data_IF_031208878332
#
_entry.id   IF_031208878332
#
_cell.length_a   1.000
_cell.length_b   1.000
_cell.length_c   1.000
_cell.angle_alpha   90.00
_cell.angle_beta   90.00
_cell.angle_gamma   90.00
#
_symmetry.space_group_name_H-M   'P 1'
#
loop_
_entity.id
_entity.type
_entity.pdbx_description
1 polymer ?
#
# COMPACT_ATOMS: atom_id res chain seq x y z
N UNK A 1 -15.25 36.84 69.77
CA UNK A 1 -14.49 35.62 69.57
C UNK A 1 -15.16 34.61 68.20
N UNK A 2 -16.63 34.70 68.21
CA UNK A 2 -17.69 34.42 67.70
C UNK A 2 -17.83 34.93 66.03
N UNK A 3 -16.96 36.28 65.72
CA UNK A 3 -17.34 37.20 64.43
C UNK A 3 -15.53 36.80 64.07
N UNK A 4 -14.61 36.65 64.77
CA UNK A 4 -13.50 35.91 64.38
C UNK A 4 -13.38 35.33 63.49
N UNK A 5 -13.88 34.08 64.35
CA UNK A 5 -14.11 32.37 63.86
C UNK A 5 -14.59 32.08 62.00
N UNK A 6 -15.87 32.94 62.24
CA UNK A 6 -16.83 33.04 60.78
C UNK A 6 -15.86 33.74 59.79
N UNK A 7 -14.99 34.77 60.26
CA UNK A 7 -13.95 35.63 58.68
C UNK A 7 -13.18 34.53 58.68
N UNK A 8 -12.67 33.48 59.33
CA UNK A 8 -11.20 32.87 58.97
C UNK A 8 -12.17 31.28 57.74
N UNK A 9 -13.24 30.81 58.97
CA UNK A 9 -14.28 30.20 57.79
C UNK A 9 -14.49 30.71 56.26
N UNK A 10 -14.05 31.77 56.21
CA UNK A 10 -14.91 32.34 54.84
C UNK A 10 -13.39 32.48 53.63
N UNK A 11 -12.67 33.02 54.98
CA UNK A 11 -10.89 32.93 54.25
C UNK A 11 -10.32 31.40 53.63
N UNK A 12 -10.39 30.72 54.16
CA UNK A 12 -10.30 29.63 53.91
C UNK A 12 -11.11 28.63 52.58
N UNK A 13 -12.15 28.94 52.70
CA UNK A 13 -13.03 28.71 51.23
C UNK A 13 -12.35 29.17 49.83
N UNK A 14 -11.85 30.46 49.61
CA UNK A 14 -11.22 31.65 48.37
C UNK A 14 -9.79 30.63 48.75
N UNK A 15 -9.43 30.06 49.63
CA UNK A 15 -7.52 29.37 48.48
C UNK A 15 -7.68 28.07 48.34
N UNK A 16 -9.01 26.91 48.04
CA UNK A 16 -9.25 26.68 47.55
C UNK A 16 -8.48 26.66 46.06
N UNK A 17 -6.96 26.25 45.35
CA UNK A 17 -6.76 25.83 44.52
C UNK A 17 -7.52 24.86 43.32
N UNK A 18 -8.42 25.99 42.64
CA UNK A 18 -8.80 25.28 41.11
C UNK A 18 -8.57 24.54 40.86
N UNK A 19 -7.61 23.17 41.06
CA UNK A 19 -7.38 22.07 40.04
C UNK A 19 -8.01 21.55 38.98
N UNK A 20 -7.66 22.67 37.86
CA UNK A 20 -8.41 22.96 36.35
C UNK A 20 -7.44 21.82 36.15
N UNK A 21 -7.64 20.10 36.23
CA UNK A 21 -7.36 19.08 35.37
C UNK A 21 -7.34 19.80 33.56
N UNK A 22 -6.61 21.00 33.43
CA UNK A 22 -6.04 20.58 31.76
C UNK A 22 -6.29 19.46 31.24
N UNK A 23 -7.72 19.43 30.85
CA UNK A 23 -8.21 18.07 29.77
C UNK A 23 -7.22 17.96 28.72
N UNK A 24 -6.14 17.46 28.29
CA UNK A 24 -5.33 17.37 27.73
C UNK A 24 -6.66 17.62 25.80
N UNK A 25 -6.46 18.28 25.00
CA UNK A 25 -7.26 18.48 23.93
C UNK A 25 -7.02 17.57 22.91
N UNK A 26 -7.26 16.78 22.78
CA UNK A 26 -7.27 15.52 21.82
C UNK A 26 -7.70 16.51 20.59
N UNK A 27 -6.40 16.46 19.48
CA UNK A 27 -6.33 16.86 18.31
C UNK A 27 -6.39 15.72 17.28
N UNK A 28 -7.63 16.00 16.25
CA UNK A 28 -7.68 14.45 15.37
C UNK A 28 -7.04 15.61 13.81
N UNK A 29 -6.76 14.56 13.11
CA UNK A 29 -6.77 14.86 11.51
C UNK A 29 -7.03 13.98 10.64
N UNK A 30 -7.16 14.23 9.75
CA UNK A 30 -7.34 13.14 8.88
C UNK A 30 -6.76 13.28 7.21
N UNK A 31 -6.26 12.45 6.59
CA UNK A 31 -5.77 12.40 5.13
C UNK A 31 -6.14 11.51 4.14
N UNK A 32 -6.51 11.51 2.66
CA UNK A 32 -6.99 10.76 1.97
C UNK A 32 -5.05 10.07 1.50
N UNK A 33 -5.01 8.64 1.83
CA UNK A 33 -3.32 8.43 1.43
C UNK A 33 -3.57 7.96 0.02
N UNK A 34 -4.47 7.49 -0.19
CA UNK A 34 -4.86 7.25 -2.02
C UNK A 34 -4.41 9.02 -2.48
N UNK A 35 -4.69 9.43 -2.44
CA UNK A 35 -4.39 11.53 -2.96
C UNK A 35 -3.34 11.57 -3.03
N UNK A 36 -2.74 11.19 -1.31
CA UNK A 36 -1.36 11.73 -1.05
C UNK A 36 -0.09 11.03 -2.32
N UNK A 37 -0.68 9.09 -1.98
CA UNK A 37 -0.02 8.50 -2.56
C UNK A 37 0.17 8.83 -4.44
N UNK A 38 -0.57 9.20 -4.90
CA UNK A 38 -0.92 9.95 -6.50
C UNK A 38 -0.10 10.57 -6.52
N UNK A 39 0.48 11.82 -6.34
CA UNK A 39 1.37 12.63 -5.98
C UNK A 39 2.63 12.89 -5.53
N UNK A 40 2.95 11.43 -4.91
CA UNK A 40 4.54 11.28 -4.40
C UNK A 40 5.00 10.94 -5.28
N UNK A 41 6.57 11.88 -5.30
CA UNK A 41 7.45 11.26 -5.87
C UNK A 41 8.07 10.12 -6.46
N UNK A 42 8.23 10.04 -7.52
CA UNK A 42 8.35 8.61 -7.71
C UNK A 42 7.17 7.46 -7.89
N UNK A 43 6.41 7.86 -8.08
CA UNK A 43 5.10 7.07 -8.05
C UNK A 43 5.01 6.65 -10.03
N UNK A 44 5.10 7.88 -10.59
CA UNK A 44 5.12 7.32 -12.27
C UNK A 44 5.99 6.67 -12.72
N UNK A 45 6.94 6.56 -11.96
CA UNK A 45 8.40 6.13 -12.69
C UNK A 45 8.27 4.35 -12.08
N UNK A 46 7.72 4.07 -10.74
CA UNK A 46 7.51 3.11 -10.50
C UNK A 46 6.62 1.92 -10.88
N UNK A 47 5.03 3.17 -11.36
CA UNK A 47 4.42 2.65 -11.95
C UNK A 47 4.47 1.88 -13.89
N UNK A 48 5.81 2.88 -14.38
CA UNK A 48 5.86 2.83 -15.59
C UNK A 48 6.76 1.45 -15.84
N UNK A 49 7.90 1.42 -14.60
CA UNK A 49 8.37 0.24 -14.52
C UNK A 49 7.75 -1.31 -14.07
N UNK A 50 6.66 -1.41 -13.51
CA UNK A 50 6.09 -2.37 -13.39
C UNK A 50 5.17 -2.74 -14.98
N UNK A 51 4.26 -1.77 -15.48
CA UNK A 51 3.66 -2.24 -16.41
C UNK A 51 4.63 -2.48 -17.31
N UNK A 52 5.71 -1.92 -17.57
CA UNK A 52 7.03 -2.64 -18.77
C UNK A 52 7.22 -4.06 -18.29
N UNK A 53 7.22 -4.40 -16.95
CA UNK A 53 7.73 -5.75 -16.18
C UNK A 53 6.56 -6.42 -16.80
N UNK A 54 5.36 -6.02 -16.24
CA UNK A 54 4.02 -7.31 -16.52
C UNK A 54 3.78 -7.41 -18.08
N UNK A 55 4.08 -6.51 -18.93
CA UNK A 55 4.30 -6.89 -20.43
C UNK A 55 5.52 -7.62 -21.17
N UNK A 56 6.46 -7.84 -20.24
CA UNK A 56 7.25 -8.25 -20.38
C UNK A 56 7.49 -9.92 -19.80
N UNK A 57 6.42 -9.88 -19.07
CA UNK A 57 6.53 -11.54 -18.09
C UNK A 57 5.16 -11.76 -19.20
N UNK A 58 4.35 -11.28 -19.49
CA UNK A 58 2.84 -11.62 -20.61
C UNK A 58 4.01 -11.97 -21.83
N UNK A 59 4.07 -11.48 -22.41
CA UNK A 59 5.13 -11.66 -23.64
C UNK A 59 5.78 -12.88 -23.35
N UNK A 60 6.53 -12.96 -23.18
CA UNK A 60 7.46 -14.27 -22.38
C UNK A 60 6.43 -15.72 -22.69
N UNK A 61 5.28 -15.67 -21.66
CA UNK A 61 4.43 -16.30 -21.00
C UNK A 61 3.14 -16.60 -22.61
N UNK A 62 3.04 -15.73 -23.61
CA UNK A 62 2.44 -15.78 -24.60
C UNK A 62 3.60 -16.34 -25.65
N UNK A 63 5.00 -15.94 -25.79
CA UNK A 63 5.75 -16.82 -26.61
C UNK A 63 5.59 -18.50 -26.14
N UNK A 64 5.98 -19.06 -24.69
CA UNK A 64 5.80 -20.41 -24.40
C UNK A 64 4.45 -21.29 -24.35
N UNK A 65 3.11 -20.09 -24.76
CA UNK A 65 2.03 -20.82 -25.01
C UNK A 65 1.52 -20.96 -26.90
N UNK A 66 2.53 -20.16 -27.24
CA UNK A 66 2.72 -20.31 -28.62
C UNK A 66 3.62 -21.43 -29.14
N UNK A 67 4.64 -21.57 -28.92
CA UNK A 67 5.31 -23.24 -28.80
C UNK A 67 4.56 -24.29 -28.45
N UNK A 68 4.54 -23.85 -27.49
CA UNK A 68 3.47 -25.39 -26.88
C UNK A 68 2.33 -25.57 -28.04
N UNK A 69 1.49 -24.56 -28.74
CA UNK A 69 0.52 -25.14 -29.75
C UNK A 69 1.26 -25.56 -31.07
N UNK A 70 2.30 -24.58 -31.22
CA UNK A 70 2.95 -25.39 -32.76
C UNK A 70 3.55 -26.70 -32.53
N UNK A 71 4.43 -26.82 -31.44
CA UNK A 71 4.63 -28.73 -31.24
C UNK A 71 3.25 -29.57 -31.06
N UNK A 72 2.44 -29.20 -30.17
CA UNK A 72 1.22 -29.87 -30.21
C UNK A 72 0.27 -29.90 -31.80
N UNK A 73 0.29 -29.44 -32.67
CA UNK A 73 0.04 -29.26 -33.85
C UNK A 73 1.01 -30.11 -34.87
N UNK A 74 2.04 -30.03 -34.39
CA UNK A 74 3.18 -30.71 -35.31
C UNK A 74 3.01 -32.19 -34.94
N UNK A 75 3.08 -32.63 -33.44
CA UNK A 75 2.93 -33.58 -33.28
C UNK A 75 1.64 -34.36 -33.80
N UNK A 76 0.68 -33.95 -33.47
CA UNK A 76 -1.01 -34.60 -33.99
C UNK A 76 -0.77 -34.89 -35.67
N UNK A 77 -0.35 -33.83 -36.16
CA UNK A 77 -0.23 -33.89 -38.08
C UNK A 77 0.97 -34.85 -37.98
N UNK A 78 1.70 -35.56 -37.65
CA UNK A 78 2.86 -36.75 -37.86
C UNK A 78 2.86 -37.95 -36.87
N UNK A 79 2.42 -37.53 -35.97
CA UNK A 79 1.85 -38.84 -35.14
C UNK A 79 1.43 -40.24 -35.69
N UNK A 80 0.75 -40.17 -36.91
CA UNK A 80 0.70 -41.68 -37.40
C UNK A 80 1.58 -42.36 -38.24
N UNK A 81 2.89 -41.28 -38.56
CA UNK A 81 4.55 -41.79 -39.25
C UNK A 81 4.97 -42.18 -37.83
N UNK A 82 5.13 -41.54 -36.54
CA UNK A 82 5.89 -42.17 -35.51
C UNK A 82 5.88 -43.28 -35.20
N UNK A 83 7.01 -43.91 -34.72
CA UNK A 83 7.04 -45.28 -33.87
C UNK A 83 6.84 -45.22 -32.32
N UNK A 84 6.12 -46.11 -31.62
CA UNK A 84 5.70 -46.03 -30.37
C UNK A 84 6.37 -44.86 -29.42
N UNK A 85 7.80 -45.44 -29.43
CA UNK A 85 8.87 -44.64 -28.75
C UNK A 85 9.05 -43.05 -29.05
N UNK A 86 9.01 -43.13 -30.34
CA UNK A 86 8.91 -41.30 -30.74
C UNK A 86 7.70 -40.73 -29.94
N UNK A 87 6.20 -41.25 -30.31
CA UNK A 87 5.34 -40.58 -29.56
C UNK A 87 4.78 -40.62 -28.17
N UNK A 88 5.76 -40.94 -27.32
CA UNK A 88 6.01 -41.49 -25.84
C UNK A 88 7.15 -40.39 -25.57
N UNK A 89 8.14 -40.29 -26.37
CA UNK A 89 9.04 -38.92 -26.33
C UNK A 89 8.57 -37.42 -26.45
N UNK A 90 7.58 -37.54 -27.42
CA UNK A 90 7.05 -36.26 -27.70
C UNK A 90 6.03 -35.90 -26.97
N UNK A 91 5.23 -37.04 -26.37
CA UNK A 91 3.86 -37.02 -26.00
C UNK A 91 4.60 -36.12 -24.06
N UNK A 92 5.66 -36.99 -23.88
CA UNK A 92 6.22 -36.28 -22.54
C UNK A 92 6.98 -34.80 -22.62
N UNK A 93 7.60 -34.36 -23.83
CA UNK A 93 8.33 -33.01 -24.04
C UNK A 93 7.11 -32.20 -24.01
N UNK A 94 5.88 -32.21 -24.48
CA UNK A 94 4.76 -31.60 -24.38
C UNK A 94 4.18 -31.22 -22.86
N UNK A 95 3.96 -32.42 -22.08
CA UNK A 95 3.42 -32.38 -20.80
C UNK A 95 4.37 -31.53 -20.17
N UNK A 96 6.29 -31.61 -20.19
CA UNK A 96 7.06 -31.24 -19.52
C UNK A 96 7.22 -29.56 -20.26
N UNK A 97 6.34 -29.21 -21.05
CA UNK A 97 6.68 -28.13 -21.51
C UNK A 97 5.12 -27.28 -20.96
N UNK A 98 3.64 -27.91 -20.85
CA UNK A 98 2.80 -27.32 -20.04
C UNK A 98 2.76 -27.13 -18.61
N UNK A 99 4.18 -28.09 -18.10
CA UNK A 99 4.50 -27.82 -16.11
C UNK A 99 5.40 -26.62 -16.66
N UNK A 100 5.97 -26.34 -17.54
CA UNK A 100 6.84 -25.20 -17.34
C UNK A 100 6.06 -23.93 -17.62
N UNK A 101 5.07 -24.41 -18.32
CA UNK A 101 4.28 -22.91 -18.49
C UNK A 101 3.11 -22.35 -17.03
N UNK A 102 3.06 -23.76 -16.47
CA UNK A 102 2.25 -23.66 -14.94
C UNK A 102 3.11 -22.81 -14.57
N UNK A 103 4.51 -23.05 -14.49
CA UNK A 103 5.37 -22.98 -13.36
C UNK A 103 6.08 -21.65 -13.06
N UNK A 104 6.13 -21.21 -14.51
CA UNK A 104 6.19 -19.79 -15.18
C UNK A 104 5.42 -19.03 -14.59
N UNK A 105 3.59 -19.23 -15.13
CA UNK A 105 2.59 -18.33 -14.36
C UNK A 105 3.20 -17.92 -12.95
N UNK A 106 3.10 -19.33 -12.44
CA UNK A 106 3.41 -18.29 -10.62
C UNK A 106 4.76 -17.67 -10.25
N UNK A 107 5.85 -18.08 -10.38
CA UNK A 107 6.96 -17.47 -10.75
C UNK A 107 6.51 -16.10 -10.68
N UNK A 108 5.90 -15.68 -12.48
CA UNK A 108 5.59 -14.32 -12.66
C UNK A 108 4.97 -14.07 -12.07
N UNK A 109 3.88 -14.25 -11.05
CA UNK A 109 2.95 -13.67 -9.84
C UNK A 109 3.83 -13.46 -9.24
N UNK A 110 4.75 -14.04 -8.42
CA UNK A 110 5.44 -13.55 -7.14
C UNK A 110 6.42 -12.74 -7.41
N UNK A 111 7.09 -13.03 -8.84
CA UNK A 111 8.14 -11.83 -9.06
C UNK A 111 7.65 -10.10 -9.17
N UNK A 112 6.50 -10.20 -10.32
CA UNK A 112 5.43 -9.27 -9.76
C UNK A 112 5.49 -8.48 -8.60
N UNK A 113 4.84 -9.31 -7.76
CA UNK A 113 3.99 -9.10 -6.70
C UNK A 113 5.49 -8.40 -5.65
N UNK A 114 6.71 -8.98 -6.02
CA UNK A 114 7.68 -8.78 -4.99
C UNK A 114 8.41 -7.50 -5.58
N UNK A 115 8.65 -7.44 -6.75
CA UNK A 115 8.93 -6.02 -7.52
C UNK A 115 8.17 -4.88 -6.93
N UNK A 116 6.79 -5.02 -7.37
CA UNK A 116 5.66 -4.01 -6.62
C UNK A 116 6.01 -3.28 -5.47
N UNK A 117 6.21 -4.48 -4.30
CA UNK A 117 6.40 -4.45 -3.26
C UNK A 117 8.08 -2.99 -3.12
N UNK A 118 9.00 -4.13 -3.77
CA UNK A 118 10.24 -2.99 -4.06
C UNK A 118 10.24 -1.65 -4.34
N UNK A 119 9.43 -1.89 -4.91
CA UNK A 119 9.25 -0.06 -6.18
C UNK A 119 8.17 0.74 -4.84
N UNK A 120 6.90 -0.03 -4.40
CA UNK A 120 6.26 0.89 -3.99
C UNK A 120 6.29 1.28 -2.65
N UNK A 121 7.15 0.39 -1.49
CA UNK A 121 7.72 0.31 -0.26
C UNK A 121 7.87 2.16 0.03
N UNK A 122 9.19 2.10 -0.33
CA UNK A 122 10.17 3.14 -0.13
C UNK A 122 9.24 4.67 -0.10
N UNK A 123 7.92 4.58 -1.51
CA UNK A 123 7.16 5.62 -1.78
C UNK A 123 6.52 5.42 -0.66
N UNK A 124 5.88 4.68 0.09
CA UNK A 124 4.84 4.13 0.90
C UNK A 124 5.46 4.68 2.59
N UNK A 125 6.45 4.21 2.83
CA UNK A 125 7.32 4.64 4.15
C UNK A 125 7.41 6.26 3.73
N UNK A 126 8.18 6.81 2.62
CA UNK A 126 8.31 8.31 2.48
C UNK A 126 7.02 9.34 3.23
N UNK A 127 6.07 8.57 2.32
CA UNK A 127 4.66 9.25 2.61
C UNK A 127 3.91 9.01 4.06
N UNK A 128 4.39 7.75 5.34
CA UNK A 128 3.70 7.61 6.29
C UNK A 128 4.87 8.34 6.77
N UNK A 129 6.38 8.33 6.90
CA UNK A 129 7.08 9.43 7.36
C UNK A 129 6.67 10.94 7.44
N UNK A 130 6.70 11.37 5.97
CA UNK A 130 5.77 12.80 6.52
C UNK A 130 4.20 12.85 7.08
N UNK A 131 3.45 11.74 7.35
CA UNK A 131 2.50 12.15 8.03
C UNK A 131 2.73 11.68 9.32
N UNK A 132 3.71 11.21 9.52
CA UNK A 132 4.36 10.82 11.48
C UNK A 132 4.45 12.40 11.92
N UNK A 133 5.62 12.97 10.88
CA UNK A 133 5.92 13.97 11.21
C UNK A 133 5.22 15.21 11.31
N UNK A 134 4.40 15.41 10.48
CA UNK A 134 2.85 16.86 10.38
C UNK A 134 2.53 16.39 11.62
N UNK A 135 2.06 15.17 11.79
CA UNK A 135 1.40 15.17 13.15
C UNK A 135 2.28 15.50 14.66
N UNK A 136 3.31 14.88 14.67
CA UNK A 136 4.34 15.58 15.78
C UNK A 136 4.54 16.89 16.01
N UNK A 137 4.38 17.40 14.76
CA UNK A 137 4.92 19.10 14.69
C UNK A 137 3.47 19.69 14.47
N UNK A 138 2.44 19.35 14.70
CA UNK A 138 1.09 20.02 14.71
C UNK A 138 0.37 19.69 16.43
N UNK A 139 1.00 18.60 16.93
CA UNK A 139 0.06 17.92 18.00
C UNK A 139 -0.67 17.16 17.71
N UNK A 140 -1.10 16.67 16.92
CA UNK A 140 -1.94 15.99 16.55
C UNK A 140 -2.24 14.50 17.33
N UNK A 141 -2.92 14.37 17.80
CA UNK A 141 -3.07 12.86 18.68
C UNK A 141 -3.54 11.72 17.85
N UNK A 142 -4.21 11.62 16.74
CA UNK A 142 -4.57 10.82 16.01
C UNK A 142 -4.60 11.26 14.75
N UNK A 143 -4.42 10.71 13.67
CA UNK A 143 -4.67 10.91 12.06
C UNK A 143 -5.55 9.09 11.40
N UNK A 144 -6.42 9.77 10.82
CA UNK A 144 -7.47 8.68 10.24
C UNK A 144 -7.27 8.75 8.52
N UNK A 145 -7.05 7.59 8.02
CA UNK A 145 -7.07 7.61 6.72
C UNK A 145 -8.33 7.92 6.38
N UNK A 146 -8.80 8.52 5.55
CA UNK A 146 -10.16 8.90 4.99
C UNK A 146 -10.29 7.96 3.57
N UNK A 147 -8.78 7.78 2.84
CA UNK A 147 -8.81 7.28 1.82
C UNK A 147 -9.68 5.60 1.55
N UNK A 148 -9.84 5.22 3.00
CA UNK A 148 -10.16 3.61 3.05
C UNK A 148 -11.53 3.40 3.04
N UNK A 149 -12.30 4.58 3.74
CA UNK A 149 -13.91 4.56 3.69
C UNK A 149 -14.00 4.17 4.86
N UNK A 150 -13.43 3.85 5.80
CA UNK A 150 -13.65 3.93 6.88
C UNK A 150 -13.96 4.90 8.05
N UNK A 151 -14.30 6.29 7.70
CA UNK A 151 -14.64 7.48 7.62
C UNK A 151 -16.28 7.73 7.04
N UNK A 152 -17.32 8.05 7.74
CA UNK A 152 -18.58 8.32 7.56
C UNK A 152 -18.68 9.31 6.97
N UNK A 153 -18.23 10.71 7.67
CA UNK A 153 -18.12 12.12 7.74
C UNK A 153 -16.22 12.75 8.47
N UNK A 154 -16.07 13.61 7.49
CA UNK A 154 -15.34 14.25 8.12
C UNK A 154 -15.21 15.76 7.74
N UNK A 155 -14.73 16.44 8.49
CA UNK A 155 -14.67 18.05 8.24
C UNK A 155 -13.10 18.55 7.04
N UNK A 156 -13.65 19.42 6.45
CA UNK A 156 -12.47 19.75 5.78
C UNK A 156 -11.11 20.69 6.40
N UNK A 157 -12.06 21.27 7.63
CA UNK A 157 -10.99 21.43 8.18
C UNK A 157 -9.75 21.30 9.13
N UNK A 158 -10.29 19.62 9.07
CA UNK A 158 -9.33 18.81 9.55
C UNK A 158 -8.27 17.58 8.56
N UNK A 159 -8.05 18.48 7.20
CA UNK A 159 -7.62 17.59 6.39
C UNK A 159 -6.04 17.99 6.59
N UNK A 160 -5.08 17.33 6.39
CA UNK A 160 -3.94 17.13 7.02
C UNK A 160 -2.67 17.54 5.78
N UNK A 161 -3.69 17.17 4.43
CA UNK A 161 -2.95 16.93 2.98
C UNK A 161 -2.27 17.77 2.60
N UNK A 162 -2.72 19.05 3.12
CA UNK A 162 -2.04 20.49 2.23
C UNK A 162 -0.49 20.34 3.85
N UNK A 163 -0.40 19.63 4.57
CA UNK A 163 0.46 20.13 5.37
C UNK A 163 1.52 19.25 5.45
N UNK A 164 1.17 18.15 4.77
CA UNK A 164 2.18 17.04 4.58
C UNK A 164 2.40 17.22 2.96
N UNK A 165 2.03 17.81 1.93
CA UNK A 165 2.07 17.94 0.89
C UNK A 165 3.74 19.12 0.92
N UNK A 166 3.44 20.45 1.38
CA UNK A 166 4.58 21.15 2.16
C UNK A 166 5.44 20.57 3.02
N UNK A 167 5.60 19.53 4.07
CA UNK A 167 6.04 18.83 3.94
C UNK A 167 7.21 17.83 3.25
N UNK A 168 6.44 17.61 2.47
CA UNK A 168 7.38 16.59 1.24
C UNK A 168 7.88 18.03 0.25
N UNK A 169 7.21 19.08 -0.10
CA UNK A 169 8.04 20.05 -0.81
C UNK A 169 7.34 19.33 -2.33
N UNK A 170 5.59 19.16 -1.99
CA UNK A 170 4.73 19.06 -3.23
C UNK A 170 4.45 20.05 -3.48
N UNK A 171 4.30 20.65 -5.05
CA UNK A 171 2.50 21.63 -5.23
C UNK A 171 1.55 21.32 -5.10
#
# INVERSE_FOLDING_TARGET
>A
MKNVLKIIIILGIFSMPLFSNAQKVIKLGHINSNDLLKIMPGRDSAQTALEKHAKELESTLKGMQSELETRYQDFTSSQAQMSDLIKQTKTKELQDMQARIEDFRENAQKDYQDREKKLLTPIIDKAKKAIEDVAAENKYSYIFDSGVGSLLYQDASDDILPLVKKKLGLK
#
